data_IF_249533829638
#
_entry.id   IF_249533829638
#
_cell.length_a   1.000
_cell.length_b   1.000
_cell.length_c   1.000
_cell.angle_alpha   90.00
_cell.angle_beta   90.00
_cell.angle_gamma   90.00
#
_symmetry.space_group_name_H-M   'P 1'
#
loop_
_entity.id
_entity.type
_entity.pdbx_description
1 polymer ?
#
# COMPACT_ATOMS: atom_id res chain seq x y z
N UNK A 1 -18.71 -13.00 -5.98
CA UNK A 1 -16.90 -12.04 -6.32
C UNK A 1 -16.98 -10.99 -5.41
N UNK A 2 -16.70 -10.48 -4.86
CA UNK A 2 -16.77 -9.17 -3.70
C UNK A 2 -15.29 -8.94 -3.78
N UNK A 3 -15.08 -7.42 -3.83
CA UNK A 3 -13.80 -6.73 -3.57
C UNK A 3 -14.22 -5.47 -2.05
N UNK A 4 -13.55 -5.51 -1.60
CA UNK A 4 -13.37 -4.16 -0.53
C UNK A 4 -12.60 -3.12 -0.63
N UNK A 5 -12.69 -2.32 -0.68
CA UNK A 5 -11.70 -1.40 -0.76
C UNK A 5 -11.66 -0.23 0.67
N UNK A 6 -10.33 -0.75 0.93
CA UNK A 6 -9.97 0.02 2.46
C UNK A 6 -9.21 1.36 2.87
N UNK A 7 -8.30 1.44 1.68
CA UNK A 7 -7.66 2.33 1.49
C UNK A 7 -7.80 2.32 0.20
N UNK A 8 -7.28 3.84 -0.14
CA UNK A 8 -7.10 4.64 -1.69
C UNK A 8 -6.49 5.91 -1.52
N UNK A 9 -4.94 6.13 -1.68
CA UNK A 9 -4.14 6.79 -1.88
C UNK A 9 -3.40 7.37 -2.71
N UNK A 10 -3.10 8.78 -3.01
CA UNK A 10 -2.08 9.42 -3.85
C UNK A 10 -0.90 9.33 -3.52
N UNK A 11 0.06 8.52 -3.55
CA UNK A 11 1.68 8.62 -3.11
C UNK A 11 2.41 9.27 -4.11
N UNK A 12 3.51 10.27 -3.54
CA UNK A 12 4.36 10.50 -4.08
C UNK A 12 5.55 10.10 -4.12
N UNK A 13 6.09 9.70 -5.21
CA UNK A 13 7.41 8.61 -5.24
C UNK A 13 8.81 9.29 -4.59
N UNK A 14 10.05 8.67 -3.92
CA UNK A 14 11.01 9.07 -3.17
C UNK A 14 12.15 10.07 -4.62
N UNK A 15 12.37 11.34 -4.39
CA UNK A 15 13.19 11.74 -4.78
C UNK A 15 14.97 11.38 -5.09
N UNK A 16 15.69 12.02 -5.30
CA UNK A 16 16.84 11.97 -5.45
C UNK A 16 17.58 11.68 -3.89
N UNK A 17 17.03 12.70 -3.26
CA UNK A 17 17.50 13.52 -2.09
C UNK A 17 16.51 12.69 -1.09
N UNK A 18 15.95 11.86 -1.19
CA UNK A 18 15.68 10.36 -0.22
C UNK A 18 14.14 11.39 0.23
N UNK A 19 14.02 12.64 -0.26
CA UNK A 19 11.97 13.26 0.29
C UNK A 19 11.23 12.71 -1.06
N UNK A 20 10.05 12.96 -0.14
CA UNK A 20 8.98 12.84 -1.48
C UNK A 20 8.82 13.63 -2.12
N UNK A 21 9.19 13.54 -3.62
CA UNK A 21 9.29 14.59 -5.10
C UNK A 21 7.71 14.75 -5.11
N UNK A 22 7.52 15.86 -5.04
CA UNK A 22 5.99 16.30 -5.41
C UNK A 22 5.93 16.79 -7.08
N UNK A 23 6.52 16.98 -7.69
CA UNK A 23 6.49 17.09 -9.47
C UNK A 23 6.98 16.39 -9.65
N UNK A 24 7.11 14.91 -9.52
CA UNK A 24 7.13 13.53 -10.17
C UNK A 24 5.70 12.96 -10.01
N UNK A 25 5.13 12.12 -11.51
CA UNK A 25 4.01 11.37 -11.43
C UNK A 25 3.76 10.48 -10.47
N UNK A 26 2.62 10.91 -9.60
CA UNK A 26 2.18 10.14 -8.04
C UNK A 26 2.14 8.50 -8.75
N UNK A 27 1.54 7.67 -7.67
CA UNK A 27 1.15 6.47 -7.81
C UNK A 27 -0.13 5.95 -7.14
N UNK A 28 -1.14 5.35 -7.60
CA UNK A 28 -2.08 5.44 -6.99
C UNK A 28 -1.70 4.28 -6.03
N UNK A 29 -1.81 3.83 -4.81
CA UNK A 29 -2.07 2.45 -3.94
C UNK A 29 -3.34 2.74 -3.18
N UNK A 30 -3.60 1.22 -3.28
CA UNK A 30 -4.47 0.58 -2.56
C UNK A 30 -4.43 -0.70 -1.94
N UNK A 31 -5.48 -0.42 -0.84
CA UNK A 31 -5.44 -1.96 0.12
C UNK A 31 -7.02 -2.27 -0.02
N UNK A 32 -6.60 -3.70 -0.73
CA UNK A 32 -8.34 -3.87 -0.88
C UNK A 32 -8.74 -4.95 -0.32
N UNK A 33 -9.62 -5.82 0.26
CA UNK A 33 -9.57 -7.12 0.48
C UNK A 33 -10.51 -7.90 -0.49
N UNK A 34 -10.22 -8.89 -1.46
CA UNK A 34 -10.82 -9.90 -2.37
C UNK A 34 -10.66 -11.31 -2.45
N UNK A 35 -11.77 -12.28 -2.96
CA UNK A 35 -12.04 -13.35 -2.42
C UNK A 35 -12.13 -13.88 -4.39
N UNK A 36 -11.18 -13.34 -5.06
CA UNK A 36 -10.95 -14.09 -6.17
C UNK A 36 -10.68 -15.53 -6.78
N UNK A 37 -9.96 -15.93 -5.19
CA UNK A 37 -9.24 -17.26 -5.65
C UNK A 37 -10.04 -18.10 -4.46
N UNK A 38 -11.20 -17.98 -4.27
CA UNK A 38 -11.78 -18.38 -3.59
C UNK A 38 -11.74 -18.30 -1.83
N UNK A 39 -10.58 -17.65 -1.58
CA UNK A 39 -10.13 -17.53 -0.05
C UNK A 39 -9.83 -15.76 0.27
N UNK A 40 -10.46 -15.16 0.92
CA UNK A 40 -10.28 -13.75 1.35
C UNK A 40 -8.87 -13.21 1.38
N UNK A 41 -8.17 -12.76 0.62
CA UNK A 41 -6.56 -12.57 0.76
C UNK A 41 -6.82 -10.42 1.24
N UNK A 42 -5.78 -9.77 1.56
CA UNK A 42 -5.69 -8.74 1.55
C UNK A 42 -4.33 -8.79 -0.05
N UNK A 43 -5.01 -7.16 -0.65
CA UNK A 43 -4.23 -7.28 -2.13
C UNK A 43 -3.42 -5.89 -1.86
N UNK A 44 -2.21 -5.35 -1.70
CA UNK A 44 -1.69 -4.34 -2.04
C UNK A 44 -1.86 -4.22 -3.78
N UNK A 45 -2.86 -3.25 -4.45
CA UNK A 45 -2.06 -2.86 -5.71
C UNK A 45 -1.53 -1.58 -5.37
N UNK A 46 -0.90 -0.81 -6.98
CA UNK A 46 0.14 -0.14 -7.01
C UNK A 46 -0.61 0.41 -8.27
N UNK A 47 -0.75 1.67 -9.17
CA UNK A 47 -1.33 1.78 -10.05
C UNK A 47 0.23 3.03 -10.61
N UNK A 48 0.93 2.93 -11.34
CA UNK A 48 1.46 3.75 -12.21
C UNK A 48 1.09 4.87 -13.02
N UNK A 49 1.22 6.16 -13.03
CA UNK A 49 0.80 7.29 -13.53
C UNK A 49 0.41 6.89 -15.68
N UNK A 50 2.06 5.78 -15.80
CA UNK A 50 2.04 5.26 -17.23
C UNK A 50 1.11 3.85 -17.64
N UNK A 51 0.24 3.33 -16.68
CA UNK A 51 -0.57 2.50 -16.90
C UNK A 51 -0.47 0.94 -16.33
N UNK A 52 1.11 0.90 -15.86
CA UNK A 52 1.66 -0.05 -15.04
C UNK A 52 1.28 -0.25 -13.74
N UNK A 53 0.42 -1.31 -13.67
CA UNK A 53 -0.39 -2.12 -12.22
C UNK A 53 0.77 -3.29 -12.06
N UNK A 54 0.88 -3.14 -10.30
CA UNK A 54 1.68 -4.34 -9.43
C UNK A 54 0.32 -4.29 -8.43
N UNK A 55 0.48 -6.14 -8.19
CA UNK A 55 -0.70 -6.20 -6.82
C UNK A 55 0.58 -7.11 -6.44
N UNK A 56 0.37 -6.65 -4.88
CA UNK A 56 0.93 -8.06 -3.79
C UNK A 56 -0.09 -8.74 -3.21
N UNK A 57 -0.41 -9.99 -3.43
CA UNK A 57 -1.31 -10.55 -2.12
C UNK A 57 -0.32 -10.73 -0.82
N UNK A 58 -0.86 -10.49 0.14
CA UNK A 58 -0.40 -10.66 1.64
C UNK A 58 -1.38 -12.06 2.38
N UNK A 59 -0.55 -13.01 2.75
CA UNK A 59 -0.82 -13.89 3.88
C UNK A 59 -1.17 -13.79 5.09
N UNK A 60 -1.85 -13.90 5.54
CA UNK A 60 -1.85 -13.49 7.38
C UNK A 60 -0.79 -13.01 8.28
N UNK A 61 0.63 -14.09 8.21
CA UNK A 61 1.45 -13.66 8.93
C UNK A 61 2.07 -12.30 8.36
N UNK A 62 1.85 -12.14 6.75
CA UNK A 62 2.94 -10.99 5.83
C UNK A 62 1.73 -9.74 6.66
N UNK A 63 0.77 -10.08 6.57
CA UNK A 63 -0.51 -8.62 6.80
C UNK A 63 -0.60 -8.34 7.93
N UNK A 64 0.11 -9.11 9.17
CA UNK A 64 0.57 -8.87 10.97
C UNK A 64 2.06 -8.33 10.53
N UNK A 65 2.60 -8.67 10.20
CA UNK A 65 4.03 -8.07 10.43
C UNK A 65 4.61 -6.93 9.28
N UNK A 66 3.71 -6.42 8.21
CA UNK A 66 3.36 -5.37 7.80
C UNK A 66 2.86 -4.59 8.62
N UNK A 67 1.74 -4.76 9.49
CA UNK A 67 1.22 -3.91 10.16
C UNK A 67 1.98 -3.53 11.33
N UNK A 68 2.64 -4.36 12.30
CA UNK A 68 3.54 -3.98 13.20
C UNK A 68 4.98 -3.23 12.59
N UNK A 69 5.03 -3.45 11.70
CA UNK A 69 6.52 -2.41 10.95
C UNK A 69 5.86 -1.41 10.68
N UNK A 70 4.61 -1.20 9.92
CA UNK A 70 3.99 0.47 10.07
C UNK A 70 4.29 0.76 10.75
N UNK A 71 3.38 0.71 11.85
CA UNK A 71 2.71 1.04 13.43
C UNK A 71 4.22 1.11 14.12
N UNK A 72 5.46 0.55 13.93
CA UNK A 72 6.93 1.16 15.06
C UNK A 72 7.36 2.21 14.50
N UNK A 73 7.16 2.17 12.58
CA UNK A 73 8.11 3.36 12.01
C UNK A 73 7.22 4.34 12.56
N UNK A 74 5.87 4.54 12.20
CA UNK A 74 4.86 6.04 12.54
C UNK A 74 5.27 6.36 14.28
N UNK A 75 5.16 5.42 15.02
CA UNK A 75 5.75 5.75 16.75
C UNK A 75 7.53 6.21 16.57
N UNK A 76 7.81 5.60 16.04
CA UNK A 76 9.76 6.16 16.03
C UNK A 76 9.27 7.69 15.37
N UNK A 77 8.72 8.31 14.60
CA UNK A 77 8.43 9.30 13.82
C UNK A 77 7.65 9.87 14.51
N UNK A 78 6.85 9.76 15.84
CA UNK A 78 5.95 10.25 16.18
C UNK A 78 4.81 11.16 16.09
N UNK A 79 4.68 9.83 14.96
CA UNK A 79 2.91 10.32 13.86
C UNK A 79 2.07 9.86 14.86
N UNK A 80 2.21 8.71 15.51
CA UNK A 80 1.44 7.86 16.07
C UNK A 80 1.52 7.87 17.84
N UNK A 81 0.98 8.05 18.88
CA UNK A 81 1.34 8.15 20.12
C UNK A 81 1.52 6.47 20.45
#
# INVERSE_FOLDING_TARGET
>A
MATTSYVLEILSPVGQNGKPDPYAPKTTFEVIVSSFSGEPLIYLRLADPRGGERAFALGKDQAITLHDGLTRAAAYLRYID
#
